data_IF_436253630338
#
_entry.id   IF_436253630338
#
_cell.length_a   1.000
_cell.length_b   1.000
_cell.length_c   1.000
_cell.angle_alpha   90.00
_cell.angle_beta   90.00
_cell.angle_gamma   90.00
#
_symmetry.space_group_name_H-M   'P 1'
#
loop_
_entity.id
_entity.type
_entity.pdbx_description
1 polymer ?
#
# COMPACT_ATOMS: atom_id res chain seq x y z
N UNK A 1 -14.34 -6.60 13.16
CA UNK A 1 -12.80 -7.33 13.95
C UNK A 1 -12.99 -8.67 13.25
N UNK A 2 -13.69 -9.47 13.38
CA UNK A 2 -14.30 -11.06 12.89
C UNK A 2 -14.27 -11.29 11.68
N UNK A 3 -14.99 -10.23 10.90
CA UNK A 3 -14.68 -10.53 9.46
C UNK A 3 -13.18 -10.36 8.74
N UNK A 4 -12.52 -9.55 9.36
CA UNK A 4 -11.29 -8.82 9.22
C UNK A 4 -10.37 -10.59 9.37
N UNK A 5 -10.56 -10.96 11.05
CA UNK A 5 -9.73 -12.22 11.71
C UNK A 5 -10.32 -13.44 10.49
N UNK A 6 -11.16 -13.41 10.38
CA UNK A 6 -11.58 -14.66 9.07
C UNK A 6 -10.70 -14.62 8.06
N UNK A 7 -10.86 -13.45 7.36
CA UNK A 7 -9.90 -12.73 5.80
C UNK A 7 -8.21 -13.11 6.49
N UNK A 8 -7.93 -12.65 7.06
CA UNK A 8 -6.61 -12.93 7.67
C UNK A 8 -6.30 -14.20 7.82
N UNK A 9 -7.55 -15.49 8.51
CA UNK A 9 -7.06 -16.97 8.81
C UNK A 9 -6.97 -17.32 7.02
N UNK A 10 -8.10 -17.05 6.32
CA UNK A 10 -8.40 -17.78 5.20
C UNK A 10 -8.36 -17.17 3.49
N UNK A 11 -7.27 -17.18 2.90
CA UNK A 11 -6.87 -16.62 1.84
C UNK A 11 -6.93 -17.65 0.24
N UNK A 12 -7.90 -17.11 -0.88
CA UNK A 12 -8.65 -18.42 -1.59
C UNK A 12 -7.00 -19.01 -2.30
N UNK A 13 -5.95 -17.58 -2.55
CA UNK A 13 -5.17 -17.55 -3.93
C UNK A 13 -3.26 -18.19 -3.35
N UNK A 14 -3.46 -17.81 -1.90
CA UNK A 14 -2.56 -17.61 -1.25
C UNK A 14 -2.77 -19.02 0.38
N UNK A 15 -3.84 -19.35 0.25
CA UNK A 15 -3.91 -20.51 1.22
C UNK A 15 -4.17 -19.93 3.25
N UNK A 16 -4.05 -21.07 3.42
CA UNK A 16 -4.35 -20.66 5.05
C UNK A 16 -2.93 -19.60 5.96
N UNK A 17 -3.15 -18.48 6.49
CA UNK A 17 -2.40 -18.00 7.29
C UNK A 17 -1.98 -19.27 8.35
N UNK A 18 -0.58 -19.12 8.23
CA UNK A 18 0.43 -20.61 9.08
C UNK A 18 0.18 -19.74 10.93
N UNK A 19 0.45 -18.73 11.35
CA UNK A 19 0.26 -18.15 12.35
C UNK A 19 -1.01 -18.27 12.82
N UNK A 20 -0.94 -17.94 14.21
CA UNK A 20 -2.46 -17.81 15.41
C UNK A 20 -2.95 -16.56 14.72
N UNK A 21 -4.24 -16.19 14.47
CA UNK A 21 -5.38 -15.20 14.38
C UNK A 21 -6.47 -15.72 15.83
N UNK A 22 -6.71 -14.52 16.40
CA UNK A 22 -7.51 -14.47 17.56
C UNK A 22 -8.22 -13.33 17.47
N UNK A 23 -9.60 -12.75 18.07
CA UNK A 23 -10.15 -11.48 18.93
C UNK A 23 -10.48 -11.26 19.77
N UNK A 24 -9.79 -10.33 20.35
CA UNK A 24 -10.10 -9.98 21.43
C UNK A 24 -10.97 -8.28 21.59
N UNK A 25 -11.89 -8.41 21.78
CA UNK A 25 -12.86 -6.62 21.81
C UNK A 25 -12.71 -6.58 20.23
N UNK A 26 -12.05 -4.84 20.24
CA UNK A 26 -11.83 -4.19 19.38
C UNK A 26 -10.21 -4.56 18.51
N UNK A 27 -9.45 -5.41 19.15
CA UNK A 27 -8.17 -5.79 19.10
C UNK A 27 -8.39 -7.42 17.73
N UNK A 28 -7.50 -7.11 16.98
CA UNK A 28 -7.10 -8.55 16.42
C UNK A 28 -5.38 -8.92 16.67
N UNK A 29 -5.57 -10.30 17.31
CA UNK A 29 -4.34 -11.01 17.70
C UNK A 29 -3.61 -11.74 16.89
N UNK A 30 -2.68 -11.22 16.13
CA UNK A 30 -1.45 -12.02 15.70
C UNK A 30 -0.01 -12.64 16.26
N UNK A 31 -0.10 -13.96 16.05
CA UNK A 31 1.08 -14.30 16.54
C UNK A 31 0.81 -13.88 18.25
N UNK A 32 0.64 -13.46 18.82
CA UNK A 32 0.40 -12.80 20.20
C UNK A 32 0.44 -10.91 20.16
N UNK A 33 0.83 -10.82 19.29
CA UNK A 33 0.74 -8.89 18.49
C UNK A 33 -1.00 -8.84 18.65
N UNK A 34 -1.06 -7.34 19.46
CA UNK A 34 -2.04 -7.21 19.80
C UNK A 34 -2.13 -5.82 18.59
N UNK A 35 -3.17 -5.90 17.50
CA UNK A 35 -3.25 -4.89 16.94
C UNK A 35 -4.66 -4.66 16.66
N UNK A 36 -4.77 -2.79 17.58
CA UNK A 36 -5.87 -2.16 17.47
C UNK A 36 -6.60 -2.17 15.72
N UNK A 37 -8.10 -2.47 15.91
CA UNK A 37 -8.97 -2.63 14.85
C UNK A 37 -9.53 -1.33 14.81
N UNK A 38 -9.99 -0.36 13.64
CA UNK A 38 -10.68 0.26 13.58
C UNK A 38 -11.78 0.33 12.25
N UNK A 39 -13.08 0.28 12.39
CA UNK A 39 -13.94 0.49 11.35
C UNK A 39 -14.67 1.71 10.78
N UNK A 40 -14.07 2.93 10.31
CA UNK A 40 -14.08 4.49 10.56
C UNK A 40 -13.84 4.57 8.57
N UNK A 41 -15.24 5.03 7.71
CA UNK A 41 -15.00 5.35 6.49
C UNK A 41 -14.75 6.65 6.76
N UNK A 42 -14.20 8.00 7.43
CA UNK A 42 -13.84 8.93 7.99
C UNK A 42 -12.25 8.86 7.83
N UNK A 43 -11.29 8.94 7.75
CA UNK A 43 -9.78 8.88 7.96
C UNK A 43 -9.89 10.04 8.76
N UNK A 44 -10.12 11.00 9.32
CA UNK A 44 -9.69 11.94 10.16
C UNK A 44 -10.38 11.67 11.80
N UNK A 45 -11.15 10.62 11.53
CA UNK A 45 -11.47 10.37 12.96
C UNK A 45 -10.88 8.98 13.51
N UNK A 46 -9.21 8.49 13.03
CA UNK A 46 -8.66 7.63 13.14
C UNK A 46 -7.74 8.17 13.74
N UNK A 47 -7.72 7.53 15.03
CA UNK A 47 -6.85 8.71 16.28
C UNK A 47 -5.09 8.05 16.05
N UNK A 48 -4.47 7.98 14.54
CA UNK A 48 -3.02 8.24 14.31
C UNK A 48 -2.27 8.67 15.62
N UNK A 49 -2.42 10.09 15.82
CA UNK A 49 -1.67 10.85 16.84
C UNK A 49 -1.59 9.93 18.55
N UNK A 50 -2.46 9.47 19.09
CA UNK A 50 -2.87 9.05 20.03
C UNK A 50 -1.93 7.57 19.51
N UNK A 51 -1.63 7.11 18.64
CA UNK A 51 -1.40 5.79 18.61
C UNK A 51 0.06 5.71 18.32
N UNK A 52 0.27 7.07 17.49
CA UNK A 52 1.66 7.29 17.95
C UNK A 52 2.46 6.62 16.61
N UNK A 53 1.54 6.51 15.42
CA UNK A 53 1.70 6.00 14.40
C UNK A 53 2.95 6.63 13.15
N UNK A 54 3.99 6.05 12.96
CA UNK A 54 5.04 6.48 11.76
C UNK A 54 4.74 6.41 10.56
N UNK A 55 3.86 5.25 10.23
CA UNK A 55 3.36 4.96 8.84
C UNK A 55 2.36 4.35 8.72
N UNK A 56 1.17 5.26 7.62
CA UNK A 56 0.10 4.61 6.90
C UNK A 56 0.44 4.01 5.68
N UNK A 57 -0.04 3.03 5.89
CA UNK A 57 0.28 2.29 4.64
C UNK A 57 -1.59 2.48 3.43
N UNK A 58 -1.55 3.34 2.78
CA UNK A 58 -2.65 3.48 2.23
C UNK A 58 -3.46 2.57 0.96
N UNK A 59 -4.07 1.66 1.45
CA UNK A 59 -4.69 0.53 0.41
C UNK A 59 -5.47 0.40 0.09
N UNK A 60 -6.72 1.66 0.34
CA UNK A 60 -8.19 1.75 0.03
C UNK A 60 -8.41 1.84 -1.05
N UNK A 61 -7.46 2.43 -2.26
CA UNK A 61 -7.30 2.88 -3.52
C UNK A 61 -8.01 4.42 -4.28
N UNK A 62 -8.52 5.14 -2.81
CA UNK A 62 -9.53 6.44 -2.52
C UNK A 62 -7.98 7.45 -2.27
N UNK A 63 -7.16 7.21 -2.16
CA UNK A 63 -6.52 9.04 -0.82
C UNK A 63 -5.10 8.35 -1.86
N UNK A 64 -4.57 8.41 -3.18
CA UNK A 64 -4.11 8.13 -3.78
C UNK A 64 -3.15 9.54 -4.26
N UNK A 65 -3.30 10.84 -3.61
CA UNK A 65 -2.90 11.81 -4.38
C UNK A 65 -2.28 12.30 -2.82
N UNK A 66 -0.83 12.96 -2.89
CA UNK A 66 -0.69 13.07 -1.96
C UNK A 66 -1.56 14.54 -0.73
N UNK A 67 -2.24 15.27 -1.44
CA UNK A 67 -3.23 16.34 -1.60
C UNK A 67 -4.70 15.53 -0.84
N UNK A 68 -4.79 14.30 -1.23
CA UNK A 68 -5.87 13.19 -0.50
C UNK A 68 -5.31 12.19 0.98
N UNK A 69 -4.08 12.25 0.21
CA UNK A 69 -3.10 11.38 1.81
C UNK A 69 -3.14 12.35 2.75
N UNK A 70 -3.18 13.60 2.74
CA UNK A 70 -2.62 14.88 3.77
C UNK A 70 -3.52 14.55 5.17
N UNK A 71 -4.64 14.01 4.87
CA UNK A 71 -5.78 13.27 5.76
C UNK A 71 -4.76 12.77 6.86
N UNK A 72 -4.41 11.54 6.42
CA UNK A 72 -3.51 11.04 7.61
C UNK A 72 -2.42 11.50 8.39
N UNK A 73 -1.65 12.54 7.88
CA UNK A 73 -0.84 13.56 8.31
C UNK A 73 -1.48 14.37 9.32
N UNK A 74 -2.22 15.32 8.89
CA UNK A 74 -3.07 15.75 9.52
C UNK A 74 -3.58 15.53 10.54
N UNK A 75 -3.68 14.02 10.79
CA UNK A 75 -4.39 13.53 11.76
C UNK A 75 -3.22 12.51 12.95
N UNK A 76 -1.89 13.15 12.32
CA UNK A 76 -1.02 12.25 13.37
C UNK A 76 0.05 11.54 13.16
N UNK A 77 -0.24 11.01 11.54
CA UNK A 77 1.02 9.97 11.28
C UNK A 77 1.91 10.84 10.57
N UNK A 78 3.03 9.96 10.89
CA UNK A 78 4.57 10.66 10.39
C UNK A 78 4.82 10.42 8.93
N UNK A 79 4.10 9.47 8.12
CA UNK A 79 4.59 9.50 6.75
C UNK A 79 3.07 8.66 6.43
N UNK A 80 3.12 8.43 5.10
CA UNK A 80 2.64 8.17 4.40
C UNK A 80 2.72 7.31 2.27
N UNK A 81 2.36 5.74 2.83
CA UNK A 81 2.88 4.70 1.59
C UNK A 81 1.74 4.42 0.65
N UNK A 82 1.18 5.23 0.02
CA UNK A 82 0.36 4.82 -1.43
C UNK A 82 0.62 3.41 -1.71
N UNK A 83 0.14 2.69 -2.03
CA UNK A 83 -0.16 1.04 -2.69
C UNK A 83 -0.39 0.69 -4.16
N UNK A 84 -0.44 1.66 -5.00
CA UNK A 84 -1.23 2.29 -5.99
C UNK A 84 -0.33 3.61 -6.40
N UNK A 85 -0.25 3.56 -7.87
CA UNK A 85 0.14 4.78 -8.41
C UNK A 85 -0.15 6.05 -8.00
N UNK A 86 0.77 6.79 -7.60
CA UNK A 86 0.67 7.99 -6.72
C UNK A 86 0.21 9.19 -8.10
N UNK A 87 -0.49 10.26 -7.65
CA UNK A 87 -0.71 11.51 -8.37
C UNK A 87 0.26 12.34 -8.54
N UNK A 88 0.65 12.97 -9.54
CA UNK A 88 1.63 14.03 -9.70
C UNK A 88 2.22 15.04 -8.39
N UNK A 89 1.78 14.90 -7.56
CA UNK A 89 1.96 16.07 -6.09
C UNK A 89 2.54 14.98 -4.97
N UNK A 90 3.00 13.73 -5.45
CA UNK A 90 3.67 12.56 -4.31
C UNK A 90 4.58 13.28 -4.06
N UNK A 91 5.67 13.23 -3.36
CA UNK A 91 6.98 13.64 -2.64
C UNK A 91 8.03 12.43 -4.02
N UNK A 92 7.95 11.15 -3.91
CA UNK A 92 8.46 10.52 -5.08
C UNK A 92 7.56 8.92 -4.98
N UNK A 93 7.43 8.64 -6.33
CA UNK A 93 7.22 7.28 -7.08
C UNK A 93 8.19 6.33 -6.97
N UNK A 94 8.09 5.39 -5.84
CA UNK A 94 9.88 4.56 -5.62
C UNK A 94 9.07 3.06 -5.59
N UNK A 95 9.85 2.14 -7.02
CA UNK A 95 10.41 0.86 -6.59
C UNK A 95 11.44 0.77 -5.88
N UNK A 96 11.49 -0.43 -5.35
CA UNK A 96 12.46 -0.78 -4.37
C UNK A 96 13.53 -1.50 -4.82
N UNK A 97 14.54 -1.33 -4.70
CA UNK A 97 15.84 -1.69 -5.34
C UNK A 97 15.98 -1.48 -6.68
N UNK A 98 15.19 -0.25 -7.40
CA UNK A 98 15.66 -0.09 -8.58
C UNK A 98 15.72 2.04 -8.09
N UNK A 99 14.73 2.52 -7.32
CA UNK A 99 15.56 3.99 -6.92
C UNK A 99 14.84 4.40 -5.50
N UNK A 100 14.90 3.17 -4.74
CA UNK A 100 14.47 3.62 -3.24
C UNK A 100 15.89 4.52 -2.78
N UNK A 101 17.22 4.68 -3.40
CA UNK A 101 18.05 5.58 -2.55
C UNK A 101 17.50 7.02 -3.20
N UNK A 102 16.33 7.40 -3.73
CA UNK A 102 15.63 8.60 -3.86
C UNK A 102 14.74 9.26 -2.79
N UNK A 103 14.63 8.08 -1.66
CA UNK A 103 14.18 8.48 -0.73
C UNK A 103 14.69 9.01 -0.11
N UNK A 104 14.04 10.52 1.07
CA UNK A 104 14.65 11.48 1.46
C UNK A 104 13.55 11.48 3.08
N UNK A 105 14.81 11.70 3.45
CA UNK A 105 13.79 11.57 5.62
C UNK A 105 13.06 12.76 5.30
N UNK A 106 12.72 13.67 4.70
CA UNK A 106 11.39 14.73 4.60
C UNK A 106 10.41 14.27 3.53
N UNK A 107 10.39 13.36 2.77
CA UNK A 107 9.68 13.18 2.22
C UNK A 107 8.28 12.31 2.88
N UNK A 108 6.93 13.29 2.90
CA UNK A 108 5.65 12.81 4.05
C UNK A 108 4.98 11.87 3.15
N UNK A 109 4.60 11.68 1.93
CA UNK A 109 4.21 10.95 1.26
C UNK A 109 4.52 10.21 -0.14
N UNK A 110 4.82 9.40 -0.27
CA UNK A 110 5.51 8.62 -1.67
C UNK A 110 4.26 7.37 -1.44
N UNK A 111 4.25 7.45 -3.28
CA UNK A 111 3.70 6.03 -4.02
C UNK A 111 4.50 4.70 -3.98
N UNK A 112 4.33 3.47 -3.68
CA UNK A 112 4.84 2.41 -4.26
C UNK A 112 4.70 1.68 -5.76
N UNK A 113 4.36 2.52 -6.52
CA UNK A 113 3.78 2.64 -7.87
C UNK A 113 2.55 1.38 -8.10
N UNK A 114 2.40 0.89 -9.33
CA UNK A 114 1.81 0.03 -9.33
C UNK A 114 2.20 -1.39 -9.27
N UNK A 115 2.06 -2.88 -9.46
CA UNK A 115 2.07 -4.50 -9.62
C UNK A 115 3.04 -4.86 -10.65
N UNK A 116 2.50 -3.28 -11.53
CA UNK A 116 2.91 -4.06 -13.02
C UNK A 116 4.05 -2.99 -13.54
N UNK A 117 4.35 -2.27 -12.34
CA UNK A 117 5.67 -1.09 -12.76
C UNK A 117 6.86 -1.75 -11.40
N UNK A 118 6.40 -2.40 -10.90
CA UNK A 118 7.31 -3.31 -10.04
C UNK A 118 7.51 -4.40 -10.67
N UNK A 119 7.09 -5.25 -11.55
CA UNK A 119 7.67 -6.29 -12.63
C UNK A 119 8.29 -5.34 -13.52
N UNK A 120 8.04 -4.59 -14.31
CA UNK A 120 8.64 -4.18 -15.69
C UNK A 120 10.16 -3.57 -15.07
N UNK A 121 10.32 -1.95 -14.22
CA UNK A 121 10.96 -1.28 -13.78
C UNK A 121 12.19 -1.80 -13.45
N UNK A 122 12.31 -3.03 -12.91
CA UNK A 122 13.99 -3.95 -12.93
C UNK A 122 13.83 -4.52 -14.42
N UNK A 123 13.21 -4.86 -15.21
CA UNK A 123 13.94 -5.25 -16.41
C UNK A 123 14.47 -3.86 -17.29
N UNK A 124 13.73 -2.91 -17.50
CA UNK A 124 13.72 -1.83 -18.13
C UNK A 124 14.94 -0.94 -18.00
N UNK A 125 15.23 -0.89 -16.63
CA UNK A 125 16.25 -0.20 -15.97
C UNK A 125 17.91 -0.78 -16.23
N UNK A 126 18.40 -1.59 -15.69
CA UNK A 126 19.52 -2.08 -16.74
C UNK A 126 19.65 -2.21 -18.07
N UNK A 127 18.69 -2.66 -18.70
CA UNK A 127 18.72 -2.56 -20.51
C UNK A 127 19.23 -1.05 -20.58
N UNK A 128 17.93 0.17 -20.14
CA UNK A 128 18.32 1.64 -20.31
C UNK A 128 19.63 2.16 -20.22
N UNK A 129 20.05 1.33 -19.26
CA UNK A 129 21.52 1.85 -18.36
C UNK A 129 22.97 1.34 -19.27
N UNK A 130 22.77 -0.03 -19.89
CA UNK A 130 23.59 -0.70 -20.80
C UNK A 130 23.65 -0.59 -21.90
N UNK A 131 22.13 -0.28 -22.71
CA UNK A 131 22.19 -0.33 -24.02
C UNK A 131 21.31 0.83 -24.75
N UNK A 132 21.15 1.90 -23.44
CA UNK A 132 19.62 2.94 -24.44
C UNK A 132 18.48 2.06 -24.65
N UNK A 133 17.41 2.59 -24.09
CA UNK A 133 16.46 2.26 -24.76
C UNK A 133 15.52 3.71 -25.14
N UNK A 134 15.65 3.96 -26.69
CA UNK A 134 14.77 5.16 -27.21
C UNK A 134 13.50 5.27 -27.41
N UNK A 135 12.92 4.01 -27.58
CA UNK A 135 11.10 3.56 -27.30
C UNK A 135 10.87 2.33 -26.90
N UNK A 136 9.92 2.37 -26.58
CA UNK A 136 9.02 0.74 -26.22
C UNK A 136 7.41 0.50 -25.92
N UNK A 137 7.04 -0.66 -26.06
CA UNK A 137 5.95 -0.61 -26.11
C UNK A 137 5.68 -2.04 -24.97
N UNK A 138 4.84 -1.86 -24.11
CA UNK A 138 4.34 -3.14 -23.28
C UNK A 138 2.98 -3.32 -22.75
N UNK A 139 2.76 -4.76 -22.81
CA UNK A 139 1.41 -4.81 -23.28
C UNK A 139 1.75 -5.93 -21.99
N UNK A 140 0.26 -5.84 -20.57
CA UNK A 140 0.14 -7.06 -19.53
C UNK A 140 -0.57 -7.48 -19.68
N UNK A 141 -0.89 -9.22 -19.69
CA UNK A 141 -2.07 -10.04 -19.48
C UNK A 141 -2.04 -10.16 -17.71
N UNK A 142 -3.17 -9.13 -17.53
CA UNK A 142 -3.15 -9.40 -15.99
C UNK A 142 -4.29 -10.23 -15.11
N UNK A 143 -3.90 -10.64 -14.13
CA UNK A 143 -5.25 -11.60 -13.58
C UNK A 143 -6.61 -10.23 -12.81
N UNK A 144 -7.31 -11.06 -13.06
CA UNK A 144 -8.56 -9.90 -12.57
C UNK A 144 -8.44 -9.44 -10.72
N UNK A 145 -8.81 -8.60 -10.75
CA UNK A 145 -8.85 -7.56 -9.46
C UNK A 145 -10.44 -7.15 -9.20
N UNK A 146 -10.12 -6.56 -7.80
CA UNK A 146 -11.35 -6.15 -6.92
C UNK A 146 -12.26 -4.85 -7.62
N UNK A 147 -11.83 -4.56 -8.31
CA UNK A 147 -11.90 -3.40 -9.37
C UNK A 147 -13.07 -3.81 -10.59
N UNK A 148 -13.17 -4.99 -10.86
CA UNK A 148 -13.82 -5.66 -11.93
C UNK A 148 -15.08 -6.19 -11.29
N UNK A 149 -16.15 -6.19 -12.05
CA UNK A 149 -17.45 -6.90 -11.73
C UNK A 149 -17.24 -8.20 -11.82
N UNK A 150 -18.14 -8.77 -11.33
CA UNK A 150 -18.21 -10.19 -11.50
C UNK A 150 -19.47 -10.58 -11.94
N UNK A 151 -20.24 -9.62 -12.66
CA UNK A 151 -21.31 -9.83 -13.45
C UNK A 151 -21.74 -8.56 -14.42
N UNK A 152 -21.96 -8.98 -15.70
CA UNK A 152 -22.12 -7.47 -16.40
C UNK A 152 -23.29 -6.94 -16.21
#
# INVERSE_FOLDING_TARGET
VESSAHLTRFDTAHGRFTGTVSVEKDCMIVNGDRIRMFSNRNPEELPWRELGIDVVMECTGVFTSKSKAMVHINNGAKKVVISAPGGNDVDATIVFGVNDNLLKANHTIISNASCTTNCLVPLVKPLHDSIGIETGLMTTVHSYTNDQVLTD
#
